data_IF_860892977928
#
_entry.id   IF_860892977928
#
_cell.length_a   1.000
_cell.length_b   1.000
_cell.length_c   1.000
_cell.angle_alpha   90.00
_cell.angle_beta   90.00
_cell.angle_gamma   90.00
#
_symmetry.space_group_name_H-M   'P 1'
#
loop_
_entity.id
_entity.type
_entity.pdbx_description
1 polymer ?
#
# COMPACT_ATOMS: atom_id res chain seq x y z
N UNK A 1 -2.05 -7.65 -11.53
CA UNK A 1 -2.84 -8.58 -11.69
C UNK A 1 -2.70 -9.35 -10.63
N UNK A 2 -3.91 -10.09 -9.89
CA UNK A 2 -4.54 -10.54 -8.87
C UNK A 2 -3.49 -11.71 -8.42
N UNK A 3 -2.92 -12.41 -7.18
CA UNK A 3 -1.93 -12.80 -6.42
C UNK A 3 -2.72 -14.38 -6.82
N UNK A 4 -2.05 -15.27 -6.99
CA UNK A 4 -2.14 -16.68 -7.49
C UNK A 4 -2.46 -17.16 -5.84
N UNK A 5 -2.61 -18.25 -5.79
CA UNK A 5 -2.67 -19.12 -4.13
C UNK A 5 -1.07 -19.39 -3.74
N UNK A 6 -0.58 -20.08 -4.91
CA UNK A 6 1.31 -19.85 -4.62
C UNK A 6 1.65 -18.53 -4.30
N UNK A 7 1.54 -17.32 -4.24
CA UNK A 7 2.08 -15.89 -4.02
C UNK A 7 1.52 -16.10 -2.46
N UNK A 8 0.51 -16.13 -2.48
CA UNK A 8 0.02 -15.96 -0.97
C UNK A 8 0.96 -17.20 -0.28
N UNK A 9 0.67 -18.20 -0.54
CA UNK A 9 1.76 -18.60 0.64
C UNK A 9 3.23 -18.32 0.74
N UNK A 10 3.72 -17.63 0.38
CA UNK A 10 4.94 -17.15 0.32
C UNK A 10 5.32 -15.61 1.34
N UNK A 11 3.97 -15.54 1.49
CA UNK A 11 3.50 -14.40 2.67
C UNK A 11 4.07 -14.77 4.00
N UNK A 12 4.58 -14.07 4.74
CA UNK A 12 5.22 -14.79 5.66
C UNK A 12 3.73 -15.06 7.33
N UNK A 13 2.81 -14.23 6.99
CA UNK A 13 1.60 -14.59 7.57
C UNK A 13 0.77 -16.01 7.48
N UNK A 14 1.64 -16.82 5.99
CA UNK A 14 1.11 -18.16 5.71
C UNK A 14 2.01 -18.98 5.93
N UNK A 15 3.01 -18.46 6.67
CA UNK A 15 4.23 -19.89 7.09
C UNK A 15 3.53 -21.14 8.11
N UNK A 16 4.11 -22.13 8.26
CA UNK A 16 3.16 -23.30 8.49
C UNK A 16 2.20 -23.66 7.85
N UNK A 17 1.74 -23.09 6.68
CA UNK A 17 0.81 -23.68 5.67
C UNK A 17 1.23 -24.87 4.91
N UNK A 18 0.36 -26.39 5.21
CA UNK A 18 0.69 -27.48 4.59
C UNK A 18 0.12 -27.65 3.33
N UNK A 19 -0.18 -28.18 2.32
CA UNK A 19 -0.56 -28.05 1.52
C UNK A 19 -1.25 -29.98 1.29
N UNK A 20 -2.29 -30.09 0.85
CA UNK A 20 -2.53 -31.42 1.28
C UNK A 20 -3.03 -31.82 0.10
N UNK A 21 -3.81 -31.41 -0.91
CA UNK A 21 -4.35 -31.52 -2.40
C UNK A 21 -4.54 -30.33 -3.24
N UNK A 22 -4.90 -30.33 -4.65
CA UNK A 22 -4.66 -29.24 -5.05
C UNK A 22 -3.78 -28.60 -5.87
N UNK A 23 -2.61 -29.10 -5.43
CA UNK A 23 -1.13 -28.99 -6.51
C UNK A 23 -1.26 -27.74 -7.41
N UNK A 24 -1.79 -28.47 -8.60
CA UNK A 24 -2.18 -28.13 -9.71
C UNK A 24 -2.73 -26.53 -9.76
N UNK A 25 -3.79 -26.31 -8.92
CA UNK A 25 -4.85 -25.22 -9.20
C UNK A 25 -4.13 -24.05 -8.28
N UNK A 26 -2.76 -24.51 -7.97
CA UNK A 26 -1.88 -23.73 -6.98
C UNK A 26 -1.41 -21.87 -7.91
N UNK A 27 -1.44 -22.31 -9.01
CA UNK A 27 -1.51 -20.82 -9.82
C UNK A 27 -2.61 -20.04 -10.20
N UNK A 28 -3.70 -20.57 -9.77
CA UNK A 28 -4.92 -20.08 -9.76
C UNK A 28 -5.31 -18.57 -9.07
N UNK A 29 -5.53 -17.45 -9.71
CA UNK A 29 -6.10 -16.23 -8.80
C UNK A 29 -6.77 -16.41 -7.92
N UNK A 30 -6.58 -15.94 -6.41
CA UNK A 30 -7.50 -15.48 -5.40
C UNK A 30 -7.69 -14.37 -5.58
N UNK A 31 -9.13 -14.17 -5.67
CA UNK A 31 -10.04 -13.08 -5.58
C UNK A 31 -10.52 -12.60 -4.47
N UNK A 32 -10.25 -13.31 -3.05
CA UNK A 32 -10.82 -12.81 -2.07
C UNK A 32 -9.67 -14.10 -0.83
N UNK A 33 -9.99 -13.13 0.59
CA UNK A 33 -9.93 -14.46 1.58
C UNK A 33 -10.56 -14.01 2.49
N UNK A 34 -11.49 -15.05 3.21
CA UNK A 34 -12.49 -15.21 4.48
C UNK A 34 -12.48 -16.41 5.54
N UNK A 35 -13.22 -15.73 6.55
CA UNK A 35 -13.32 -16.79 7.29
C UNK A 35 -14.52 -17.32 7.45
N UNK A 36 -14.83 -18.80 7.43
CA UNK A 36 -16.21 -19.34 7.48
C UNK A 36 -16.39 -20.55 8.25
N UNK A 37 -17.34 -20.19 9.03
CA UNK A 37 -18.02 -21.17 10.10
C UNK A 37 -19.23 -21.85 9.76
N UNK A 38 -20.09 -21.83 8.33
CA UNK A 38 -21.13 -22.13 8.07
C UNK A 38 -20.85 -23.46 7.06
N UNK A 39 -21.65 -24.39 7.72
CA UNK A 39 -21.92 -25.45 6.62
C UNK A 39 -21.94 -25.70 5.48
N UNK A 40 -22.75 -24.45 4.79
CA UNK A 40 -23.06 -24.04 3.23
C UNK A 40 -22.45 -23.07 2.88
N UNK A 41 -21.38 -22.46 3.20
CA UNK A 41 -20.23 -21.56 3.33
C UNK A 41 -20.63 -21.33 1.16
N UNK A 42 -20.67 -22.20 0.39
CA UNK A 42 -20.54 -22.60 -1.12
C UNK A 42 -22.01 -21.46 -1.28
N UNK A 43 -22.98 -21.61 -0.85
CA UNK A 43 -23.96 -20.19 -1.07
C UNK A 43 -23.67 -18.82 -1.42
N UNK A 44 -22.78 -18.48 -0.61
CA UNK A 44 -22.14 -17.18 -0.69
C UNK A 44 -21.18 -16.76 -1.67
N UNK A 45 -20.56 -17.98 -2.23
CA UNK A 45 -19.42 -17.28 -3.12
C UNK A 45 -19.66 -17.27 -4.53
N UNK A 46 -18.79 -15.89 -5.03
CA UNK A 46 -18.86 -15.73 -6.35
C UNK A 46 -17.50 -16.36 -7.31
N UNK A 47 -16.90 -17.12 -6.78
CA UNK A 47 -15.47 -17.79 -7.11
C UNK A 47 -14.10 -17.05 -7.08
N UNK A 48 -13.41 -18.02 -6.81
CA UNK A 48 -11.46 -17.43 -6.51
C UNK A 48 -11.61 -17.28 -5.13
N UNK A 49 -12.73 -17.39 -3.84
CA UNK A 49 -12.05 -17.25 -2.66
C UNK A 49 -11.48 -18.49 -2.03
N UNK A 50 -10.25 -18.12 -1.42
CA UNK A 50 -9.89 -19.05 -0.02
C UNK A 50 -10.70 -18.55 1.03
N UNK A 51 -11.15 -19.97 1.74
CA UNK A 51 -11.78 -19.90 2.73
C UNK A 51 -10.51 -20.46 3.44
N UNK A 52 -10.68 -19.81 5.34
CA UNK A 52 -10.26 -19.84 6.09
C UNK A 52 -11.15 -20.87 7.17
N UNK A 53 -11.08 -22.09 8.14
CA UNK A 53 -11.92 -22.33 8.85
C UNK A 53 -11.29 -23.16 10.15
N UNK A 54 -11.64 -23.21 11.14
CA UNK A 54 -11.23 -23.96 12.29
C UNK A 54 -11.78 -24.98 12.19
N UNK A 55 -12.73 -25.80 11.22
CA UNK A 55 -13.38 -26.83 10.65
C UNK A 55 -14.55 -27.26 11.48
N UNK A 56 -15.22 -26.42 12.34
CA UNK A 56 -16.25 -26.51 13.26
C UNK A 56 -17.68 -26.90 12.09
N UNK A 57 -17.65 -26.98 11.31
CA UNK A 57 -18.63 -27.43 10.62
C UNK A 57 -18.47 -28.92 9.87
N UNK A 58 -17.04 -29.28 10.40
CA UNK A 58 -16.61 -30.78 9.60
C UNK A 58 -16.56 -31.40 11.13
N UNK A 59 -15.81 -31.01 12.06
CA UNK A 59 -16.18 -31.87 12.94
C UNK A 59 -16.84 -32.55 13.50
N UNK A 60 -18.33 -32.61 13.85
CA UNK A 60 -19.54 -33.44 14.14
C UNK A 60 -20.08 -34.11 12.09
N UNK A 61 -19.55 -33.72 11.56
CA UNK A 61 -20.37 -33.88 9.92
C UNK A 61 -20.08 -34.94 9.60
N UNK A 62 -21.16 -36.06 9.25
CA UNK A 62 -20.92 -37.06 8.63
C UNK A 62 -20.00 -37.56 7.07
N UNK A 63 -19.70 -38.60 7.28
CA UNK A 63 -18.80 -39.15 6.14
C UNK A 63 -19.05 -38.15 4.84
N UNK A 64 -20.57 -38.32 4.67
CA UNK A 64 -21.49 -37.58 3.20
C UNK A 64 -21.41 -36.26 3.33
N UNK A 65 -21.40 -35.66 4.47
CA UNK A 65 -21.65 -33.96 4.76
C UNK A 65 -20.08 -33.30 4.07
N UNK A 66 -19.28 -33.54 4.83
CA UNK A 66 -18.08 -33.39 4.86
C UNK A 66 -17.24 -33.65 3.03
N UNK A 67 -17.84 -34.55 2.52
CA UNK A 67 -17.35 -34.82 1.02
C UNK A 67 -18.47 -33.51 0.17
N UNK A 68 -19.80 -33.54 0.43
CA UNK A 68 -20.65 -32.56 -0.16
C UNK A 68 -20.72 -31.13 -0.06
N UNK A 69 -19.83 -30.92 1.38
CA UNK A 69 -19.27 -29.43 1.38
C UNK A 69 -17.66 -29.46 0.64
N UNK A 70 -17.03 -29.66 0.34
CA UNK A 70 -15.95 -30.13 -0.60
C UNK A 70 -16.15 -29.98 -1.59
N UNK A 71 -17.32 -30.81 -2.29
CA UNK A 71 -17.87 -30.58 -3.80
C UNK A 71 -18.67 -29.20 -3.90
N UNK A 72 -19.00 -29.02 -3.00
CA UNK A 72 -19.99 -27.43 -3.31
C UNK A 72 -18.88 -26.42 -3.32
N UNK A 73 -18.00 -26.51 -2.73
CA UNK A 73 -17.14 -25.64 -2.57
C UNK A 73 -16.03 -25.40 -3.82
N UNK A 74 -15.88 -26.16 -4.46
CA UNK A 74 -15.30 -27.18 -5.67
C UNK A 74 -15.94 -26.61 -6.84
N UNK A 75 -17.38 -27.02 -7.41
CA UNK A 75 -18.39 -26.62 -7.92
C UNK A 75 -18.60 -24.62 -8.64
N UNK A 76 -18.36 -24.23 -6.90
CA UNK A 76 -18.67 -22.89 -7.17
C UNK A 76 -17.06 -22.04 -7.20
N UNK A 77 -16.03 -22.69 -7.67
CA UNK A 77 -14.67 -22.30 -8.21
C UNK A 77 -14.10 -21.34 -6.84
N UNK A 78 -14.15 -22.42 -5.70
CA UNK A 78 -13.05 -21.35 -4.52
C UNK A 78 -11.60 -22.09 -5.23
N UNK A 79 -11.03 -20.98 -4.51
CA UNK A 79 -9.56 -21.37 -4.85
C UNK A 79 -8.96 -22.26 -3.45
N UNK A 80 -9.72 -22.48 -2.76
CA UNK A 80 -9.31 -23.41 -1.75
C UNK A 80 -10.18 -23.19 -0.44
N UNK A 81 -9.47 -24.48 0.49
CA UNK A 81 -9.84 -24.20 1.83
C UNK A 81 -8.75 -24.55 2.94
N UNK A 82 -8.62 -23.79 3.92
CA UNK A 82 -7.54 -23.78 4.77
C UNK A 82 -7.54 -24.33 6.09
N UNK A 83 -7.47 -24.90 6.78
CA UNK A 83 -7.72 -25.48 8.10
C UNK A 83 -6.98 -25.04 9.17
N UNK A 84 -7.31 -24.85 10.19
CA UNK A 84 -6.23 -24.57 11.64
C UNK A 84 -6.84 -25.75 12.24
N UNK A 85 -6.06 -26.78 12.12
CA UNK A 85 -5.62 -27.97 13.56
C UNK A 85 -5.24 -28.71 14.46
N UNK A 86 -5.76 -27.85 15.25
CA UNK A 86 -5.31 -27.38 16.76
C UNK A 86 -6.19 -27.86 17.89
N UNK A 87 -7.47 -27.75 18.29
CA UNK A 87 -7.87 -27.76 19.02
C UNK A 87 -9.19 -28.74 18.96
N UNK A 88 -10.28 -28.54 18.47
CA UNK A 88 -11.29 -28.81 17.64
C UNK A 88 -11.33 -30.52 16.65
N UNK A 89 -10.08 -29.81 15.82
CA UNK A 89 -10.06 -30.76 14.81
C UNK A 89 -8.37 -30.47 14.60
N UNK A 90 -7.70 -31.92 14.48
CA UNK A 90 -6.37 -32.38 14.96
C UNK A 90 -5.67 -32.69 13.35
N UNK A 91 -6.68 -33.94 12.91
CA UNK A 91 -6.31 -33.97 11.50
C UNK A 91 -7.60 -33.68 10.43
N UNK A 92 -7.52 -33.73 8.99
CA UNK A 92 -8.46 -33.36 8.22
C UNK A 92 -9.25 -34.64 8.22
N UNK A 93 -10.77 -34.33 7.98
CA UNK A 93 -11.46 -35.82 8.30
C UNK A 93 -11.12 -36.53 6.51
N UNK A 94 -10.85 -37.17 6.81
CA UNK A 94 -10.87 -38.75 5.12
C UNK A 94 -11.97 -38.23 4.16
N UNK A 95 -12.99 -38.09 4.81
CA UNK A 95 -14.13 -37.80 3.54
C UNK A 95 -13.21 -36.42 2.92
N UNK A 96 -12.94 -35.20 3.98
CA UNK A 96 -12.52 -33.91 3.50
C UNK A 96 -11.60 -34.10 2.49
N UNK A 97 -10.73 -34.69 3.00
CA UNK A 97 -9.36 -35.32 2.21
C UNK A 97 -9.43 -35.38 0.77
N UNK A 98 -10.10 -36.84 0.84
CA UNK A 98 -10.99 -37.43 -0.06
C UNK A 98 -11.67 -37.10 -1.13
N UNK A 99 -12.31 -35.82 -0.80
CA UNK A 99 -13.00 -35.26 -1.79
C UNK A 99 -11.88 -33.74 -2.38
N UNK A 100 -11.24 -33.57 -1.53
CA UNK A 100 -10.38 -32.75 -2.15
C UNK A 100 -9.47 -32.73 -3.46
N UNK A 101 -8.73 -34.07 -3.04
CA UNK A 101 -7.94 -34.75 -4.07
C UNK A 101 -9.04 -34.75 -5.02
N UNK A 102 -10.20 -35.71 -4.65
CA UNK A 102 -11.20 -35.48 -6.07
C UNK A 102 -11.46 -34.83 -7.21
N UNK A 103 -11.35 -34.21 -6.42
CA UNK A 103 -12.11 -32.27 -7.15
C UNK A 103 -10.87 -31.68 -7.21
N UNK A 104 -9.38 -31.81 -6.71
CA UNK A 104 -8.15 -31.07 -7.38
C UNK A 104 -8.20 -29.75 -6.36
N UNK A 105 -9.43 -29.72 -5.38
CA UNK A 105 -9.30 -28.71 -4.63
C UNK A 105 -8.55 -28.04 -3.83
N UNK A 106 -7.74 -27.29 -3.71
CA UNK A 106 -6.15 -26.83 -3.11
C UNK A 106 -7.07 -27.03 -1.19
N UNK A 107 -6.22 -27.99 -0.36
CA UNK A 107 -6.90 -28.32 0.71
C UNK A 107 -5.37 -27.86 1.36
N UNK A 108 -5.48 -26.84 2.41
CA UNK A 108 -4.36 -26.05 3.43
C UNK A 108 -4.86 -26.87 4.41
N UNK A 109 -4.25 -26.83 5.22
CA UNK A 109 -3.99 -27.13 6.78
C UNK A 109 -2.76 -26.17 7.17
N UNK A 110 -3.64 -25.67 8.79
CA UNK A 110 -1.95 -25.01 9.75
C UNK A 110 -2.03 -26.15 11.19
N UNK A 111 -0.86 -26.56 11.41
CA UNK A 111 -0.72 -27.56 12.61
C UNK A 111 -0.75 -26.68 14.15
N UNK A 112 -0.74 -25.38 13.33
CA UNK A 112 -0.56 -24.28 14.96
C UNK A 112 -1.33 -23.26 14.90
N UNK A 113 -1.65 -22.70 16.28
CA UNK A 113 -3.07 -21.60 15.98
C UNK A 113 -1.99 -20.48 15.45
N UNK A 114 -3.03 -20.10 14.07
CA UNK A 114 -2.68 -19.15 13.16
C UNK A 114 -3.92 -17.96 13.78
N UNK A 115 -3.38 -16.48 13.77
CA UNK A 115 -4.32 -15.24 13.76
C UNK A 115 -4.87 -15.01 11.83
N UNK A 116 -6.00 -15.30 12.17
CA UNK A 116 -6.50 -15.42 10.65
C UNK A 116 -7.09 -13.88 10.32
N UNK A 117 -7.06 -12.88 11.61
CA UNK A 117 -6.63 -11.63 10.95
C UNK A 117 -5.65 -10.90 10.61
N UNK A 118 -4.32 -11.43 10.52
CA UNK A 118 -3.32 -11.10 10.00
C UNK A 118 -2.98 -12.21 8.90
N UNK A 119 -3.52 -13.31 8.51
CA UNK A 119 -3.89 -13.67 7.02
C UNK A 119 -4.71 -13.05 6.31
N UNK A 120 -5.58 -13.04 6.75
CA UNK A 120 -6.93 -11.70 5.70
C UNK A 120 -6.08 -10.84 5.67
N UNK A 121 -5.33 -9.92 6.50
CA UNK A 121 -5.17 -8.51 6.40
C UNK A 121 -3.96 -8.68 5.12
N UNK A 122 -2.97 -10.10 5.24
CA UNK A 122 -2.05 -10.00 4.59
C UNK A 122 -2.28 -10.37 2.84
N UNK A 123 -3.48 -11.15 2.78
CA UNK A 123 -3.53 -11.72 1.71
C UNK A 123 -4.51 -10.42 0.87
N UNK A 124 -5.39 -9.79 1.62
CA UNK A 124 -6.35 -8.66 1.12
C UNK A 124 -5.14 -7.46 0.43
N UNK A 125 -4.18 -7.34 1.38
CA UNK A 125 -3.32 -5.85 1.22
C UNK A 125 -2.23 -6.46 -0.30
N UNK A 126 -2.57 -7.70 -0.78
CA UNK A 126 -1.37 -8.33 -2.09
C UNK A 126 -2.97 -8.28 -2.86
N UNK A 127 -3.67 -9.13 -2.74
CA UNK A 127 -4.87 -8.45 -3.33
C UNK A 127 -5.53 -7.05 -3.85
N UNK A 128 -5.85 -6.64 -3.24
CA UNK A 128 -6.14 -4.93 -3.15
C UNK A 128 -4.62 -4.03 -3.82
N UNK A 129 -3.49 -4.70 -3.58
CA UNK A 129 -2.39 -3.89 -3.78
C UNK A 129 -2.62 -3.64 -5.79
N UNK A 130 -2.95 -2.47 -6.31
CA UNK A 130 -3.24 -1.93 -7.40
C UNK A 130 -1.60 -1.70 -7.81
N UNK A 131 -1.27 -3.01 -9.24
CA UNK A 131 0.46 -3.16 -9.05
C UNK A 131 0.23 -1.10 -9.57
N UNK A 132 1.57 -1.16 -9.46
CA UNK A 132 1.72 0.13 -9.23
C UNK A 132 2.47 1.22 -11.01
N UNK A 133 1.53 0.58 -11.29
CA UNK A 133 1.40 1.17 -12.51
C UNK A 133 1.80 2.97 -12.87
N UNK A 134 1.11 3.42 -11.70
CA UNK A 134 2.04 4.50 -11.44
C UNK A 134 2.97 4.50 -10.35
N UNK A 135 4.33 4.74 -10.81
CA UNK A 135 5.29 5.31 -9.57
C UNK A 135 4.59 5.72 -9.17
N UNK A 136 5.75 6.46 -7.57
CA UNK A 136 4.98 7.51 -7.29
C UNK A 136 5.17 8.92 -7.98
N UNK A 137 3.32 9.37 -7.79
CA UNK A 137 3.69 10.53 -8.72
C UNK A 137 4.71 11.46 -8.50
N UNK A 138 5.62 11.18 -10.00
CA UNK A 138 6.45 12.05 -10.22
C UNK A 138 6.34 13.41 -10.90
N UNK A 139 6.82 14.48 -10.09
CA UNK A 139 6.37 15.66 -11.00
C UNK A 139 7.45 16.34 -12.17
N UNK A 140 8.48 14.87 -12.06
CA UNK A 140 9.88 15.34 -13.00
C UNK A 140 9.54 15.55 -14.50
N UNK A 141 8.75 14.28 -14.60
CA UNK A 141 8.61 15.09 -16.27
C UNK A 141 7.68 16.24 -16.65
N UNK A 142 7.19 16.66 -15.60
CA UNK A 142 6.20 18.21 -15.96
C UNK A 142 6.85 19.08 -15.44
N UNK A 143 7.87 19.25 -14.88
CA UNK A 143 9.19 20.12 -14.58
C UNK A 143 10.32 20.41 -15.62
N UNK A 144 10.67 18.71 -15.97
CA UNK A 144 11.27 18.62 -17.64
C UNK A 144 10.60 19.40 -18.85
N UNK A 145 9.39 19.40 -18.88
CA UNK A 145 8.61 19.95 -20.11
C UNK A 145 8.35 20.99 -19.52
N UNK A 146 8.57 21.63 -18.29
CA UNK A 146 8.39 22.93 -18.50
C UNK A 146 9.99 23.84 -18.47
N UNK A 147 10.96 23.24 -17.91
CA UNK A 147 12.05 23.16 -18.38
C UNK A 147 12.36 23.56 -20.16
N UNK A 148 11.97 22.44 -20.62
CA UNK A 148 12.33 22.72 -22.20
C UNK A 148 11.33 23.74 -22.87
N UNK A 149 10.61 24.08 -22.37
CA UNK A 149 9.70 25.15 -22.92
C UNK A 149 10.24 26.84 -22.79
N UNK A 150 11.52 26.03 -21.74
CA UNK A 150 12.26 27.88 -21.19
C UNK A 150 11.58 28.61 -20.95
N UNK A 151 10.68 27.99 -20.04
CA UNK A 151 9.64 29.24 -19.13
C UNK A 151 9.58 28.47 -17.56
N UNK A 152 10.48 27.97 -16.98
CA UNK A 152 10.53 27.26 -16.35
C UNK A 152 11.39 29.06 -14.97
N UNK A 153 12.13 29.92 -15.61
CA UNK A 153 13.06 30.64 -14.57
C UNK A 153 11.62 32.18 -14.61
N UNK A 154 10.76 32.29 -16.17
CA UNK A 154 9.61 33.37 -15.42
C UNK A 154 8.91 32.47 -14.44
N UNK A 155 8.80 31.51 -14.55
CA UNK A 155 7.78 30.79 -13.52
C UNK A 155 7.91 31.15 -12.30
N UNK A 156 9.37 30.83 -11.75
CA UNK A 156 10.30 31.03 -10.52
C UNK A 156 10.14 32.62 -10.24
N UNK A 157 10.18 33.44 -11.23
CA UNK A 157 10.25 34.64 -10.53
C UNK A 157 8.89 35.15 -10.44
N UNK A 158 7.46 34.45 -11.16
CA UNK A 158 6.30 35.35 -10.81
C UNK A 158 6.19 34.10 -9.47
N UNK A 159 6.73 33.39 -8.66
CA UNK A 159 6.08 32.34 -7.68
C UNK A 159 6.99 33.08 -6.48
N UNK A 160 8.54 33.00 -6.69
CA UNK A 160 9.14 33.58 -5.51
C UNK A 160 10.16 34.88 -5.33
N UNK A 161 9.88 35.49 -6.69
CA UNK A 161 10.75 36.67 -7.17
C UNK A 161 11.23 37.34 -6.13
N UNK A 162 10.29 37.74 -4.97
CA UNK A 162 10.34 38.78 -3.75
C UNK A 162 11.60 38.28 -3.09
N UNK A 163 11.30 37.01 -2.60
CA UNK A 163 12.80 35.85 -1.94
C UNK A 163 13.79 35.84 -2.86
N UNK A 164 13.64 36.07 -4.19
CA UNK A 164 14.71 35.97 -4.89
C UNK A 164 16.08 36.63 -4.67
N UNK A 165 15.39 38.09 -4.54
CA UNK A 165 16.71 39.56 -4.51
C UNK A 165 17.08 39.76 -3.18
N UNK A 166 16.33 38.61 -2.12
CA UNK A 166 17.01 38.98 -0.61
C UNK A 166 18.61 38.50 -0.85
N UNK A 167 19.23 39.22 -0.33
CA UNK A 167 20.51 38.37 0.89
C UNK A 167 20.63 37.27 0.96
N UNK A 168 21.60 36.20 0.43
CA UNK A 168 22.01 34.91 0.47
C UNK A 168 21.26 34.39 1.87
N UNK A 169 21.64 35.14 3.09
CA UNK A 169 21.59 34.25 4.35
C UNK A 169 20.03 34.69 4.44
N UNK A 170 19.48 35.85 4.66
CA UNK A 170 17.97 35.91 4.43
C UNK A 170 17.52 34.78 3.92
N UNK A 171 17.92 34.50 2.28
CA UNK A 171 17.09 33.96 1.35
C UNK A 171 17.04 32.52 1.55
N UNK A 172 17.94 32.28 2.22
CA UNK A 172 17.91 30.31 2.45
C UNK A 172 17.24 30.20 3.99
N UNK A 173 16.82 31.33 4.11
CA UNK A 173 16.20 31.20 6.04
C UNK A 173 14.76 31.09 5.48
N UNK A 174 14.76 31.76 4.66
CA UNK A 174 13.23 31.94 4.38
C UNK A 174 12.59 30.98 3.53
N UNK A 175 13.41 30.53 2.06
CA UNK A 175 13.08 29.62 1.66
C UNK A 175 12.51 28.12 1.98
N UNK A 176 14.06 28.36 2.90
CA UNK A 176 13.83 26.72 3.97
C UNK A 176 12.71 26.62 4.90
N UNK A 177 12.28 27.94 5.11
CA UNK A 177 11.19 28.03 6.20
C UNK A 177 9.45 27.44 5.24
N UNK A 178 9.69 28.37 4.20
CA UNK A 178 8.48 27.97 2.99
C UNK A 178 8.56 26.54 2.99
N UNK A 179 9.50 25.61 2.53
CA UNK A 179 9.38 24.24 1.88
C UNK A 179 8.98 23.86 3.61
N UNK A 180 9.35 23.93 5.12
CA UNK A 180 9.05 23.30 5.95
C UNK A 180 7.58 23.11 6.12
N UNK A 181 6.87 24.73 5.73
CA UNK A 181 5.41 24.88 5.92
C UNK A 181 4.57 24.44 5.18
N UNK A 182 4.96 24.48 3.94
CA UNK A 182 4.43 23.61 2.83
C UNK A 182 4.51 22.40 2.70
N UNK A 183 5.65 21.11 3.52
CA UNK A 183 5.46 20.23 3.74
C UNK A 183 4.97 19.62 5.28
N UNK A 184 4.76 20.20 5.73
CA UNK A 184 3.55 20.21 6.76
C UNK A 184 2.70 20.54 7.30
N UNK A 185 1.59 21.00 6.16
CA UNK A 185 1.03 21.59 5.70
C UNK A 185 0.34 22.78 6.80
N UNK A 186 1.04 24.10 7.32
CA UNK A 186 1.13 24.65 7.48
C UNK A 186 0.70 24.47 9.14
N UNK A 187 1.05 23.42 9.56
CA UNK A 187 1.63 23.22 10.75
C UNK A 187 2.27 23.40 11.29
N UNK A 188 2.48 24.55 12.46
CA UNK A 188 3.61 25.66 13.00
C UNK A 188 4.48 24.79 14.10
N UNK A 189 3.71 24.10 14.62
CA UNK A 189 4.77 22.87 15.61
C UNK A 189 5.79 21.93 15.27
N UNK A 190 5.17 21.62 13.80
CA UNK A 190 5.88 20.53 13.25
C UNK A 190 6.79 20.95 12.52
N UNK A 191 6.48 22.46 11.62
CA UNK A 191 7.20 23.05 10.87
C UNK A 191 8.75 23.33 11.55
N UNK A 192 8.46 24.31 13.32
CA UNK A 192 9.52 24.98 13.96
C UNK A 192 10.01 23.48 14.54
N UNK A 193 9.84 21.79 14.69
CA UNK A 193 10.58 21.05 15.16
C UNK A 193 11.31 20.81 13.78
N UNK A 194 10.96 20.64 12.71
CA UNK A 194 12.00 20.44 11.33
C UNK A 194 12.93 21.69 11.26
N UNK A 195 12.98 22.62 11.44
CA UNK A 195 13.44 24.07 11.29
C UNK A 195 14.68 24.05 12.18
N UNK A 196 14.39 23.07 13.68
CA UNK A 196 15.07 23.36 14.47
C UNK A 196 14.59 24.40 15.66
N UNK A 197 14.02 25.19 15.34
CA UNK A 197 13.45 26.55 15.64
C UNK A 197 12.80 27.04 17.54
N UNK A 198 12.09 27.80 18.01
CA UNK A 198 11.19 27.77 18.22
C UNK A 198 9.72 28.49 17.56
N UNK A 199 8.84 28.38 17.76
CA UNK A 199 7.64 28.70 17.17
C UNK A 199 7.70 30.21 16.90
N UNK A 200 7.49 30.80 17.88
CA UNK A 200 7.71 32.27 17.43
C UNK A 200 8.17 32.74 16.02
N UNK A 201 9.46 32.00 15.99
CA UNK A 201 10.32 32.18 14.89
C UNK A 201 9.51 31.98 13.42
N UNK A 202 8.56 30.59 13.59
CA UNK A 202 8.12 30.29 12.51
C UNK A 202 7.22 31.24 12.03
N UNK A 203 6.38 32.05 13.49
CA UNK A 203 5.52 32.77 13.10
C UNK A 203 5.74 34.08 12.12
N UNK A 204 6.73 34.44 13.30
CA UNK A 204 7.27 35.75 12.50
C UNK A 204 7.91 35.59 11.27
N UNK A 205 8.54 34.27 10.83
CA UNK A 205 8.68 34.20 9.09
C UNK A 205 7.67 33.98 8.45
N UNK A 206 6.75 33.19 9.01
CA UNK A 206 5.26 33.12 8.21
C UNK A 206 4.78 34.66 7.97
N UNK A 207 5.23 36.00 8.68
CA UNK A 207 4.43 37.08 8.71
C UNK A 207 5.21 37.90 7.65
N UNK A 208 6.34 37.48 7.55
CA UNK A 208 7.68 37.83 6.27
C UNK A 208 7.14 37.18 4.94
N UNK A 209 6.84 35.82 5.30
CA UNK A 209 6.45 35.37 3.59
C UNK A 209 5.38 35.78 2.98
N UNK A 210 4.37 36.09 4.21
CA UNK A 210 3.31 36.76 3.38
C UNK A 210 3.28 38.11 3.10
N UNK A 211 4.07 38.77 3.67
CA UNK A 211 4.44 40.03 3.02
C UNK A 211 4.55 40.01 2.19
N UNK A 212 5.62 39.31 1.62
CA UNK A 212 6.23 39.19 0.28
C UNK A 212 5.55 38.66 -1.01
N UNK A 213 5.18 37.26 -0.52
CA UNK A 213 4.53 36.40 -1.24
C UNK A 213 2.58 36.43 -1.74
N UNK A 214 1.96 37.36 -0.75
CA UNK A 214 1.10 37.33 -0.64
C UNK A 214 0.06 35.98 0.19
N UNK A 215 -1.23 35.96 -0.36
CA UNK A 215 -1.83 35.00 0.36
C UNK A 215 -1.55 34.25 0.39
N UNK A 216 -0.72 32.87 1.39
CA UNK A 216 -0.35 31.42 1.65
C UNK A 216 -1.31 30.87 2.37
N UNK A 217 -3.02 31.10 2.36
CA UNK A 217 -3.82 30.34 2.41
C UNK A 217 -4.46 29.98 1.13
N UNK A 218 -4.63 30.19 0.46
CA UNK A 218 -5.12 29.82 -0.74
C UNK A 218 -4.27 28.86 -1.31
N UNK A 219 -5.01 27.47 -1.74
CA UNK A 219 -4.76 26.26 -2.79
C UNK A 219 -3.90 26.40 -3.79
N UNK A 220 -4.69 27.28 -4.72
CA UNK A 220 -3.44 27.47 -6.01
C UNK A 220 -2.17 28.24 -5.46
N UNK A 221 -2.25 29.14 -5.02
CA UNK A 221 -1.14 29.69 -4.51
C UNK A 221 -0.09 28.41 -4.00
N UNK A 222 -0.03 27.73 -2.80
CA UNK A 222 0.19 26.76 -2.32
C UNK A 222 0.89 25.84 -3.01
N UNK A 223 0.27 25.36 -4.03
CA UNK A 223 0.81 24.69 -5.31
C UNK A 223 1.32 25.38 -6.56
N UNK A 224 1.32 26.35 -6.27
CA UNK A 224 2.52 27.06 -7.74
C UNK A 224 3.71 27.28 -6.29
N UNK A 225 3.86 28.03 -5.35
CA UNK A 225 5.19 27.61 -4.30
C UNK A 225 5.77 26.18 -4.62
N UNK A 226 4.87 25.22 -4.09
CA UNK A 226 5.66 23.75 -4.26
C UNK A 226 6.52 23.59 -5.64
N UNK A 227 5.68 24.06 -6.41
CA UNK A 227 6.05 23.95 -7.95
C UNK A 227 7.34 24.45 -8.22
N UNK A 228 7.54 25.76 -7.67
CA UNK A 228 8.70 26.26 -7.57
C UNK A 228 9.80 25.94 -7.02
N UNK A 229 9.34 25.37 -5.72
CA UNK A 229 10.55 24.80 -5.16
C UNK A 229 11.11 23.93 -5.59
N UNK A 230 10.11 23.04 -6.38
CA UNK A 230 10.39 21.85 -6.67
C UNK A 230 11.50 21.95 -7.84
N UNK A 231 11.49 22.92 -8.96
CA UNK A 231 11.80 23.78 -9.75
C UNK A 231 13.38 23.79 -8.74
N UNK A 232 13.05 25.03 -8.77
CA UNK A 232 14.59 25.49 -7.67
C UNK A 232 15.63 24.00 -7.05
N UNK A 233 15.00 22.87 -6.67
CA UNK A 233 15.87 21.73 -6.97
C UNK A 233 16.41 21.55 -7.59
N UNK A 234 15.73 21.18 -8.58
CA UNK A 234 15.76 20.69 -9.75
C UNK A 234 17.20 21.76 -11.19
N UNK A 235 16.73 22.68 -10.67
CA UNK A 235 17.68 23.51 -11.99
C UNK A 235 19.42 23.47 -10.75
N UNK A 236 19.31 23.47 -9.58
CA UNK A 236 20.55 23.76 -8.72
C UNK A 236 21.18 22.13 -9.29
N UNK A 237 20.33 20.80 -9.29
CA UNK A 237 21.00 19.78 -9.50
C UNK A 237 21.80 19.29 -11.21
N UNK A 238 20.92 20.44 -11.54
CA UNK A 238 22.07 20.50 -13.56
C UNK A 238 23.32 21.69 -13.08
N UNK A 239 23.33 22.80 -12.31
CA UNK A 239 23.90 23.78 -12.44
C UNK A 239 25.58 23.11 -11.92
N UNK A 240 25.87 21.81 -11.08
CA UNK A 240 26.45 21.21 -11.11
C UNK A 240 27.35 20.68 -11.96
N UNK A 241 28.12 21.44 -13.10
CA UNK A 241 28.67 20.69 -14.08
C UNK A 241 30.17 19.70 -13.22
N UNK A 242 29.96 18.61 -13.57
CA UNK A 242 31.31 17.31 -12.87
C UNK A 242 32.20 18.18 -13.45
N UNK A 243 33.00 19.29 -12.23
CA UNK A 243 34.04 20.17 -12.23
C UNK A 243 35.36 19.45 -10.72
N UNK A 244 35.52 17.73 -10.67
CA UNK A 244 36.51 17.42 -10.74
C UNK A 244 36.77 16.23 -10.82
N UNK A 245 37.53 16.00 -12.21
CA UNK A 245 39.37 15.00 -12.59
C UNK A 245 40.10 15.42 -11.52
N UNK A 246 40.71 14.49 -11.31
CA UNK A 246 41.66 13.92 -11.77
C UNK A 246 41.60 12.71 -12.07
#
# INVERSE_FOLDING_TARGET
MLPTLRELLTLPAFAGAEVLSGHARLGEPVTWVHVSEIPDAARFLSGGELLLSVGAPLVNAGEQAGHDYIRSLAERGASGLALELVRELREPPPAVLGAARLYDLPLLVFRQEVNFAQLTRAAHARILRQPAEYGEPSLAPLLDALAETGRSRAFLEAQLGPLLVLPTRARVTLIGTLAALLETNFNMAESARRLSVRRQTVYYRLEQLRAMLGDLDNPRRQLGLHLALELSRSEVAEAVPDSASP
#
